data_IF_668499685804
#
_entry.id   IF_668499685804
#
_cell.length_a   1.000
_cell.length_b   1.000
_cell.length_c   1.000
_cell.angle_alpha   90.00
_cell.angle_beta   90.00
_cell.angle_gamma   90.00
#
_symmetry.space_group_name_H-M   'P 1'
#
loop_
_entity.id
_entity.type
_entity.pdbx_description
1 polymer ?
#
# COMPACT_ATOMS: atom_id res chain seq x y z
N UNK A 1 40.30 -29.25 8.14
CA UNK A 1 40.01 -27.63 8.79
C UNK A 1 39.57 -26.51 7.63
N UNK A 2 40.57 -26.70 6.50
CA UNK A 2 39.52 -25.54 5.52
C UNK A 2 38.29 -25.68 5.05
N UNK A 3 37.72 -26.93 4.88
CA UNK A 3 36.57 -27.42 4.66
C UNK A 3 35.32 -27.18 5.98
N UNK A 4 35.88 -27.62 7.04
CA UNK A 4 34.81 -27.21 8.38
C UNK A 4 34.60 -25.93 8.38
N UNK A 5 35.50 -24.84 8.23
CA UNK A 5 35.69 -23.56 8.11
C UNK A 5 34.87 -23.02 7.10
N UNK A 6 35.27 -23.50 6.14
CA UNK A 6 33.94 -22.82 4.98
C UNK A 6 32.58 -23.47 5.38
N UNK A 7 32.34 -24.35 5.47
CA UNK A 7 30.91 -24.81 5.89
C UNK A 7 30.31 -23.86 7.21
N UNK A 8 30.91 -23.53 8.24
CA UNK A 8 30.51 -22.87 9.05
C UNK A 8 30.30 -21.62 8.68
N UNK A 9 31.02 -21.08 7.65
CA UNK A 9 30.77 -19.59 7.16
C UNK A 9 29.90 -19.71 6.19
N UNK A 10 30.02 -20.44 5.60
CA UNK A 10 28.68 -20.38 4.61
C UNK A 10 27.33 -20.68 5.37
N UNK A 11 26.87 -21.07 6.28
CA UNK A 11 25.94 -21.66 7.18
C UNK A 11 25.65 -20.17 7.91
N UNK A 12 26.40 -19.51 8.19
CA UNK A 12 26.60 -17.99 9.16
C UNK A 12 26.15 -17.08 7.73
N UNK A 13 26.49 -16.89 6.90
CA UNK A 13 26.31 -15.94 5.88
C UNK A 13 24.83 -16.65 4.86
N UNK A 14 24.02 -17.61 5.25
CA UNK A 14 22.77 -18.10 5.07
C UNK A 14 21.68 -18.00 5.65
N UNK A 15 22.46 -17.56 7.26
CA UNK A 15 21.83 -17.62 8.16
C UNK A 15 21.19 -16.21 8.68
N UNK A 16 21.89 -14.96 7.51
CA UNK A 16 21.89 -13.51 8.01
C UNK A 16 21.14 -12.93 6.68
N UNK A 17 20.08 -13.35 6.57
CA UNK A 17 19.13 -12.31 5.95
C UNK A 17 17.53 -13.39 6.00
N UNK A 18 16.72 -13.94 6.63
CA UNK A 18 16.17 -14.08 7.39
C UNK A 18 15.28 -12.91 7.98
N UNK A 19 15.40 -11.58 7.16
CA UNK A 19 14.59 -10.47 7.96
C UNK A 19 12.73 -10.92 7.31
N UNK A 20 12.55 -12.12 7.47
CA UNK A 20 11.31 -12.72 7.50
C UNK A 20 10.35 -11.36 7.69
N UNK A 21 9.10 -10.93 7.09
CA UNK A 21 7.85 -10.09 7.55
C UNK A 21 7.33 -10.74 8.87
N UNK A 22 6.56 -10.24 9.52
CA UNK A 22 5.68 -10.24 10.13
C UNK A 22 4.19 -10.23 9.51
N UNK A 23 3.40 -11.21 9.32
CA UNK A 23 2.44 -11.09 8.76
C UNK A 23 1.31 -11.10 10.25
N UNK A 24 0.58 -9.79 9.82
CA UNK A 24 -0.17 -9.60 11.14
C UNK A 24 -1.56 -8.75 10.74
N UNK A 25 -2.42 -9.67 10.77
CA UNK A 25 -3.86 -9.52 10.67
C UNK A 25 -4.76 -7.66 10.90
N UNK A 26 -4.40 -6.84 10.11
CA UNK A 26 -5.19 -5.78 10.12
C UNK A 26 -4.32 -4.61 10.38
N UNK A 27 -4.23 -3.71 9.39
CA UNK A 27 -3.74 -2.04 9.20
C UNK A 27 -4.95 -1.30 8.97
N UNK A 28 -5.06 -0.17 9.11
CA UNK A 28 -5.83 0.75 9.13
C UNK A 28 -6.30 1.03 7.57
N UNK A 29 -7.43 1.66 7.29
CA UNK A 29 -7.78 2.19 6.12
C UNK A 29 -7.22 3.86 6.09
N UNK A 30 -6.57 3.97 4.72
CA UNK A 30 -6.59 5.45 4.90
C UNK A 30 -7.72 6.00 4.37
N UNK A 31 -8.29 6.76 4.82
CA UNK A 31 -9.69 7.91 4.80
C UNK A 31 -10.08 7.94 2.93
N UNK A 32 -11.06 8.17 2.74
CA UNK A 32 -11.26 8.49 1.26
C UNK A 32 -11.01 10.07 1.27
N UNK A 33 -9.58 10.80 0.67
CA UNK A 33 -9.26 11.77 0.84
C UNK A 33 -9.41 12.74 -0.24
N UNK A 34 -10.15 14.07 -0.48
CA UNK A 34 -9.67 14.95 -1.59
C UNK A 34 -8.58 15.02 -2.19
N UNK A 35 -8.46 15.04 -3.68
CA UNK A 35 -6.56 15.26 -3.90
C UNK A 35 -6.62 16.43 -3.78
N UNK A 36 -6.08 17.12 -2.95
CA UNK A 36 -5.57 18.81 -2.63
C UNK A 36 -4.15 18.33 -3.06
N UNK A 37 -3.97 19.13 -4.55
CA UNK A 37 -2.84 19.74 -5.04
C UNK A 37 -1.88 20.82 -3.77
N UNK A 38 -0.76 20.25 -3.75
CA UNK A 38 0.14 20.77 -3.16
C UNK A 38 1.07 21.53 -4.04
N UNK A 39 1.06 22.91 -4.23
CA UNK A 39 1.74 23.95 -5.02
C UNK A 39 3.18 24.44 -4.68
N UNK A 40 3.36 23.41 -3.60
CA UNK A 40 5.23 24.02 -3.36
C UNK A 40 6.08 21.92 -3.04
N UNK A 41 4.97 20.79 -3.85
CA UNK A 41 5.43 19.41 -4.08
C UNK A 41 6.60 19.72 -5.09
N UNK A 42 7.80 19.40 -5.03
CA UNK A 42 8.70 19.60 -5.98
C UNK A 42 8.47 18.14 -7.55
N UNK A 43 7.44 17.29 -6.79
CA UNK A 43 7.15 16.51 -8.25
C UNK A 43 5.61 16.95 -7.67
N UNK A 44 4.90 17.86 -8.88
CA UNK A 44 3.55 17.86 -9.17
C UNK A 44 1.88 16.66 -9.12
N UNK A 45 3.15 15.94 -9.90
CA UNK A 45 2.32 14.98 -10.26
C UNK A 45 2.43 13.54 -9.15
N UNK A 46 2.90 13.95 -8.25
CA UNK A 46 2.87 12.84 -7.05
C UNK A 46 2.26 13.78 -5.66
N UNK A 47 1.73 12.73 -4.59
CA UNK A 47 0.77 12.91 -3.33
C UNK A 47 0.84 12.16 -2.30
N UNK A 48 1.24 11.86 -1.44
CA UNK A 48 1.27 10.93 -0.61
C UNK A 48 -0.71 11.14 0.32
N UNK A 49 -0.95 10.12 0.52
CA UNK A 49 -2.54 10.13 0.34
C UNK A 49 -2.67 9.71 2.04
N UNK A 50 -1.43 8.78 2.66
CA UNK A 50 -1.82 9.03 4.20
C UNK A 50 -0.55 7.63 4.58
N UNK A 51 -1.24 7.79 6.04
CA UNK A 51 0.10 6.43 6.59
C UNK A 51 -1.36 5.15 6.04
N UNK A 52 -0.34 3.78 6.43
CA UNK A 52 -0.66 2.81 6.75
C UNK A 52 -0.59 2.32 8.51
N UNK A 53 -1.66 2.08 9.03
CA UNK A 53 -1.48 1.94 10.83
C UNK A 53 -1.86 0.68 11.03
N UNK A 54 -1.00 -0.05 11.37
CA UNK A 54 -0.95 -1.20 12.27
C UNK A 54 -1.76 -1.30 13.84
N UNK A 55 -2.32 -2.13 14.07
CA UNK A 55 -2.50 -1.58 15.91
C UNK A 55 -2.96 -0.72 16.28
N UNK A 56 -4.02 -0.16 15.45
CA UNK A 56 -4.60 1.00 15.74
C UNK A 56 -3.68 2.29 15.95
N UNK A 57 -1.77 2.46 16.32
CA UNK A 57 -1.15 3.34 16.56
C UNK A 57 0.10 3.49 15.95
N UNK A 58 0.47 1.86 15.52
CA UNK A 58 1.82 1.59 15.18
C UNK A 58 1.80 2.21 13.09
N UNK A 59 2.40 3.07 12.51
CA UNK A 59 2.57 3.31 11.32
C UNK A 59 3.51 2.65 10.50
N UNK A 60 3.16 1.85 9.69
CA UNK A 60 4.06 0.72 9.00
C UNK A 60 4.26 0.82 8.21
N UNK A 61 4.13 1.99 7.27
CA UNK A 61 4.06 2.28 5.82
C UNK A 61 2.93 3.12 5.12
N UNK A 62 3.12 3.95 4.29
CA UNK A 62 2.25 4.55 3.67
C UNK A 62 1.36 4.35 1.96
N UNK A 63 0.67 5.11 1.65
CA UNK A 63 -0.07 5.17 0.28
C UNK A 63 0.49 6.21 -0.43
N UNK A 64 1.11 5.98 -1.35
CA UNK A 64 1.54 7.31 -2.48
C UNK A 64 0.59 7.05 -3.89
N UNK A 65 0.31 8.52 -3.96
CA UNK A 65 -1.14 8.23 -5.34
C UNK A 65 0.19 9.47 -6.60
N UNK A 66 0.52 8.98 -7.16
CA UNK A 66 1.19 9.51 -8.44
C UNK A 66 -0.03 9.32 -10.12
N UNK A 67 0.44 10.26 -11.07
CA UNK A 67 -0.06 10.26 -12.27
C UNK A 67 0.70 10.61 -13.78
N UNK A 68 0.46 9.81 -14.62
CA UNK A 68 1.16 10.91 -15.96
C UNK A 68 0.03 11.06 -16.62
N UNK A 69 0.33 10.94 -18.08
CA UNK A 69 -0.52 11.37 -19.42
C UNK A 69 -1.37 10.48 -19.31
N UNK A 70 -1.29 8.97 -19.05
CA UNK A 70 -2.47 8.31 -19.69
C UNK A 70 -2.81 7.48 -18.05
N UNK A 71 -1.86 7.26 -17.18
CA UNK A 71 -2.46 6.35 -16.00
C UNK A 71 -2.23 7.05 -14.93
N UNK A 72 -3.37 6.95 -13.56
CA UNK A 72 -2.91 7.12 -11.89
C UNK A 72 -2.05 5.75 -11.58
N UNK A 73 -1.25 5.78 -10.41
CA UNK A 73 -0.72 5.28 -9.67
C UNK A 73 -1.03 4.88 -8.63
N UNK A 74 -1.54 4.11 -7.82
CA UNK A 74 -1.82 4.09 -6.57
C UNK A 74 -0.39 2.89 -5.58
N UNK A 75 0.49 3.54 -4.91
CA UNK A 75 1.48 2.83 -4.49
C UNK A 75 1.20 2.16 -2.87
N UNK A 76 1.35 1.36 -2.50
CA UNK A 76 1.05 0.96 -1.23
C UNK A 76 2.86 0.85 -0.49
N UNK A 77 3.46 1.35 0.17
CA UNK A 77 4.49 1.00 0.68
C UNK A 77 4.50 0.10 2.05
N UNK A 78 5.62 -0.57 2.91
CA UNK A 78 4.94 -0.73 4.29
C UNK A 78 6.71 -1.23 4.49
N UNK A 79 7.39 -0.69 5.85
CA UNK A 79 8.31 -0.75 6.15
C UNK A 79 8.83 -1.86 7.08
N UNK A 80 9.76 -2.30 6.74
CA UNK A 80 10.05 -3.84 7.99
C UNK A 80 9.68 -3.54 9.12
N UNK A 81 9.48 -4.85 9.99
CA UNK A 81 8.96 -5.71 9.73
C UNK A 81 7.68 -6.43 8.87
N UNK A 82 6.76 -5.50 8.41
CA UNK A 82 5.85 -5.74 8.00
C UNK A 82 5.83 -6.32 6.84
N UNK A 83 4.84 -7.08 6.16
CA UNK A 83 4.76 -7.40 4.43
C UNK A 83 3.20 -7.19 4.27
N UNK A 84 2.96 -6.70 2.81
CA UNK A 84 1.33 -6.46 2.42
C UNK A 84 1.08 -8.15 1.68
N UNK A 85 -0.04 -8.67 2.61
CA UNK A 85 -0.44 -9.56 2.28
C UNK A 85 -2.38 -9.79 1.01
N UNK A 86 -2.73 -8.66 1.55
CA UNK A 86 -3.98 -8.07 0.41
C UNK A 86 -3.78 -6.58 0.15
N UNK A 87 -4.13 -5.89 -0.87
CA UNK A 87 -4.32 -4.68 -0.71
C UNK A 87 -5.91 -4.64 -1.39
N UNK A 88 -6.78 -3.09 -1.18
CA UNK A 88 -7.88 -2.96 -1.88
C UNK A 88 -7.83 -1.57 -1.74
N UNK A 89 -8.37 -1.14 -2.97
CA UNK A 89 -8.25 0.14 -3.50
C UNK A 89 -9.75 0.73 -4.31
N UNK A 90 -9.96 1.74 -3.35
CA UNK A 90 -11.43 2.21 -4.27
C UNK A 90 -10.95 3.90 -4.83
N UNK A 91 -11.63 3.99 -5.99
CA UNK A 91 -11.10 5.38 -6.87
C UNK A 91 -12.66 5.61 -7.38
N UNK A 92 -12.80 6.92 -6.96
CA UNK A 92 -14.23 7.40 -7.59
C UNK A 92 -14.51 8.61 -7.77
N UNK A 93 -15.33 9.47 -8.35
CA UNK A 93 -15.50 10.71 -8.73
C UNK A 93 -16.64 11.81 -7.68
N UNK A 94 -17.02 10.68 -6.55
CA UNK A 94 -17.46 11.74 -5.35
C UNK A 94 -16.88 10.19 -4.82
N UNK A 95 -17.23 11.28 -3.22
CA UNK A 95 -16.75 10.60 -1.87
C UNK A 95 -17.82 9.43 -1.62
N UNK A 96 -19.31 9.58 -1.78
CA UNK A 96 -20.63 8.26 -1.10
C UNK A 96 -19.96 6.99 -2.48
N UNK A 97 -19.74 7.62 -3.67
CA UNK A 97 -19.67 6.41 -4.41
C UNK A 97 -18.28 5.32 -3.76
N UNK A 98 -17.35 6.03 -2.91
CA UNK A 98 -16.64 4.80 -2.12
C UNK A 98 -17.56 3.73 -0.93
N UNK A 99 -17.15 2.58 -1.85
CA UNK A 99 -17.64 1.58 -1.04
C UNK A 99 -17.05 1.47 0.70
N UNK A 100 -18.37 2.07 1.41
CA UNK A 100 -18.21 2.32 3.34
C UNK A 100 -19.59 1.91 3.78
N UNK A 101 -19.45 2.00 4.89
CA UNK A 101 -20.09 2.03 6.15
C UNK A 101 -21.07 3.46 6.04
N UNK A 102 -22.03 3.34 6.66
CA UNK A 102 -22.94 4.71 7.21
C UNK A 102 -22.66 5.23 7.84
N UNK A 103 -21.28 5.15 8.56
CA UNK A 103 -19.96 6.22 9.63
C UNK A 103 -19.16 6.71 8.49
N UNK A 104 -18.90 6.16 7.55
CA UNK A 104 -18.33 6.82 6.55
C UNK A 104 -16.65 5.71 6.48
N UNK A 105 -17.07 4.62 6.98
CA UNK A 105 -15.86 3.64 7.27
C UNK A 105 -15.64 2.77 5.86
N UNK A 106 -14.72 2.26 4.96
CA UNK A 106 -14.17 1.55 3.64
C UNK A 106 -14.89 0.56 3.94
N UNK A 107 -15.20 -0.60 3.37
CA UNK A 107 -16.00 -1.44 3.42
C UNK A 107 -14.88 -2.46 2.61
N UNK A 108 -13.69 -3.12 2.79
CA UNK A 108 -12.71 -3.90 2.02
C UNK A 108 -13.08 -4.79 1.09
N UNK A 109 -14.33 -5.68 1.49
CA UNK A 109 -14.86 -6.55 0.53
C UNK A 109 -15.92 -5.95 -0.28
N UNK A 110 -16.08 -4.97 -0.75
CA UNK A 110 -16.71 -3.94 -1.95
C UNK A 110 -15.55 -3.31 -2.48
N UNK A 111 -14.33 -3.21 -2.67
CA UNK A 111 -13.83 -2.72 -3.18
C UNK A 111 -13.34 -2.96 -4.71
N UNK A 112 -13.52 -1.64 -5.36
CA UNK A 112 -13.31 -2.69 -7.25
C UNK A 112 -12.07 -3.07 -7.73
N UNK A 113 -10.93 -2.77 -7.00
CA UNK A 113 -9.93 -3.29 -7.33
C UNK A 113 -9.44 -3.66 -5.44
N UNK A 114 -8.52 -5.19 -5.70
CA UNK A 114 -8.32 -5.96 -4.62
C UNK A 114 -7.15 -7.10 -5.89
N UNK A 115 -6.02 -7.07 -4.75
CA UNK A 115 -5.02 -8.01 -4.99
C UNK A 115 -4.45 -8.88 -3.48
N UNK A 116 -4.23 -10.10 -3.74
CA UNK A 116 -3.70 -11.12 -2.84
C UNK A 116 -2.23 -11.39 -3.37
N UNK A 117 -1.35 -11.16 -2.60
CA UNK A 117 0.38 -11.33 -2.11
C UNK A 117 0.42 -12.68 -1.85
N UNK A 118 1.07 -13.49 -2.19
CA UNK A 118 1.76 -14.66 -2.18
C UNK A 118 2.82 -15.32 -3.18
N UNK A 119 3.78 -14.93 -2.21
CA UNK A 119 4.37 -14.72 -1.33
C UNK A 119 3.97 -13.24 -0.70
N UNK A 120 3.74 -12.66 0.40
CA UNK A 120 3.82 -11.31 0.54
C UNK A 120 4.88 -10.69 0.15
N UNK A 121 4.64 -9.18 -0.18
CA UNK A 121 5.66 -7.59 -0.50
C UNK A 121 5.52 -6.90 0.40
N UNK A 122 6.30 -6.14 0.04
CA UNK A 122 6.88 -5.13 1.02
C UNK A 122 6.20 -3.76 -0.15
N UNK A 123 5.55 -3.83 -1.39
CA UNK A 123 5.19 -2.56 -2.21
C UNK A 123 4.42 -3.03 -3.27
N UNK A 124 3.39 -2.58 -3.37
CA UNK A 124 2.14 -2.67 -4.41
C UNK A 124 1.60 -2.09 -5.52
N UNK A 125 1.61 -1.90 -6.61
CA UNK A 125 1.44 -0.75 -7.47
C UNK A 125 -0.15 -0.93 -8.00
N UNK A 126 -1.14 -0.46 -7.78
CA UNK A 126 -2.43 -0.18 -9.43
C UNK A 126 -1.71 0.58 -9.95
N UNK A 127 -1.97 0.76 -11.40
CA UNK A 127 -2.17 1.09 -12.48
C UNK A 127 -3.45 1.46 -13.32
N UNK A 128 -4.03 2.65 -13.05
CA UNK A 128 -5.57 2.72 -13.57
C UNK A 128 -5.26 3.72 -15.04
N UNK A 129 -5.72 3.15 -16.24
CA UNK A 129 -5.95 4.15 -16.91
C UNK A 129 -7.08 5.53 -16.87
N UNK A 130 -5.99 6.45 -16.46
CA UNK A 130 -7.09 7.79 -16.59
C UNK A 130 -8.55 7.73 -17.34
N UNK A 131 -8.38 7.14 -18.58
CA UNK A 131 -9.55 7.20 -19.57
C UNK A 131 -10.94 6.42 -18.34
N UNK A 132 -10.74 5.76 -17.70
CA UNK A 132 -11.79 5.31 -16.87
C UNK A 132 -11.90 5.87 -16.06
N UNK A 133 -11.48 7.10 -15.83
CA UNK A 133 -11.34 7.97 -14.30
C UNK A 133 -12.21 9.09 -14.37
N UNK A 134 -12.98 10.02 -13.25
CA UNK A 134 -13.18 11.53 -13.80
C UNK A 134 -12.40 12.67 -13.23
N UNK A 135 -12.66 13.72 -13.46
CA UNK A 135 -11.59 14.69 -12.78
C UNK A 135 -10.92 14.99 -11.54
N UNK A 136 -12.42 14.66 -10.77
CA UNK A 136 -12.24 14.64 -9.21
C UNK A 136 -12.20 13.19 -8.62
N UNK A 137 -11.32 13.25 -8.15
CA UNK A 137 -10.76 11.54 -7.43
C UNK A 137 -10.88 11.68 -5.98
N UNK A 138 -11.96 10.53 -5.57
CA UNK A 138 -11.54 10.14 -4.03
C UNK A 138 -11.30 8.82 -4.31
N UNK A 139 -9.72 8.59 -3.11
CA UNK A 139 -9.20 7.16 -3.07
C UNK A 139 -9.54 7.10 -1.62
N UNK A 140 -9.72 5.65 -1.76
CA UNK A 140 -9.66 4.90 -0.52
C UNK A 140 -8.82 3.77 -0.39
N UNK A 141 -8.10 3.58 0.19
CA UNK A 141 -7.31 2.58 0.58
C UNK A 141 -6.67 1.90 1.87
N UNK A 142 -6.79 0.44 1.67
CA UNK A 142 -6.24 -0.42 2.80
C UNK A 142 -5.86 -1.11 2.25
N UNK A 143 -5.00 -2.14 3.46
CA UNK A 143 -4.29 -3.44 3.44
C UNK A 143 -4.41 -4.40 4.44
N UNK A 144 -3.80 -5.58 3.99
CA UNK A 144 -3.59 -6.12 5.38
C UNK A 144 -1.57 -6.88 4.94
N UNK A 145 -1.66 -6.55 6.32
CA UNK A 145 -0.01 -7.21 6.27
C UNK A 145 0.54 -7.91 7.36
#
# INVERSE_FOLDING_TARGET
MRKLVYLIVVTLVLGLVLTGCSVLSDISQVPATGQKYNENNPNPDTFEIGDLVAGQTEIVGGVEVSKDTEYLYVTYMVDAPWCLTETHLAVAADFKDIPQTKKGNPMPGKFPYSAKHDPAVTEYTYEIPLADLDTNLFIAAHAEV
#
